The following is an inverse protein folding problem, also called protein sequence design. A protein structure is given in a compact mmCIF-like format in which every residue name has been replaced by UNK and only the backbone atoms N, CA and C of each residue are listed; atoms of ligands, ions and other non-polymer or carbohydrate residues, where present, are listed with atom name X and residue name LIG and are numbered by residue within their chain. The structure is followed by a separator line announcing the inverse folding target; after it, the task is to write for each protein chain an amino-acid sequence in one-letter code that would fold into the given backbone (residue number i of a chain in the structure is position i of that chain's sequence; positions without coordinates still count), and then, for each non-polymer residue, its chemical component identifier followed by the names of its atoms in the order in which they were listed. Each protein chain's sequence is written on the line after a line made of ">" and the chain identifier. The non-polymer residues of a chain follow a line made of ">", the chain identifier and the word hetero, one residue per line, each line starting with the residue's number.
data_IF_381553624118
#
_entry.id   IF_381553624118
#
_cell.length_a   1.000
_cell.length_b   1.000
_cell.length_c   1.000
_cell.angle_alpha   90.00
_cell.angle_beta   90.00
_cell.angle_gamma   90.00
#
_symmetry.space_group_name_H-M   'P 1'
#
loop_
_entity.id
_entity.type
_entity.pdbx_description
1 polymer ?
#
# COMPACT_ATOMS: atom_id res chain seq x y z
N UNK A 1 25.70 30.67 6.05
CA UNK A 1 24.96 30.06 7.21
C UNK A 1 23.44 29.85 6.91
N UNK A 2 23.51 28.65 6.65
CA UNK A 2 21.63 28.37 6.39
C UNK A 2 21.38 27.78 7.45
N UNK A 3 20.49 28.16 7.45
CA UNK A 3 19.25 28.60 9.25
C UNK A 3 19.18 27.06 9.34
N UNK A 4 19.28 26.78 10.60
CA UNK A 4 19.12 25.67 10.92
C UNK A 4 17.76 25.39 11.18
N UNK A 5 17.02 26.73 11.17
CA UNK A 5 15.55 26.58 11.71
C UNK A 5 14.65 26.24 10.39
N UNK A 6 14.96 25.84 9.71
CA UNK A 6 14.15 25.52 8.43
C UNK A 6 13.54 24.23 8.90
N UNK A 7 14.27 23.51 9.59
CA UNK A 7 13.45 21.76 9.74
C UNK A 7 12.29 21.68 10.38
N UNK A 8 12.07 22.35 11.80
CA UNK A 8 10.94 22.52 12.65
C UNK A 8 9.94 22.47 11.97
N UNK A 9 10.26 24.07 10.64
CA UNK A 9 8.74 24.60 10.19
C UNK A 9 8.59 23.99 8.90
N UNK A 10 9.45 22.71 8.51
CA UNK A 10 9.45 22.15 7.06
C UNK A 10 8.91 21.31 7.41
N UNK A 11 9.03 20.20 8.58
CA UNK A 11 8.46 19.30 8.85
C UNK A 11 6.76 19.43 9.03
N UNK A 12 6.44 20.61 9.93
CA UNK A 12 5.20 20.75 10.36
C UNK A 12 4.71 21.57 9.73
N UNK A 13 5.33 21.93 8.56
CA UNK A 13 4.41 22.30 7.02
C UNK A 13 4.41 21.30 6.16
N UNK A 14 4.95 19.91 5.86
CA UNK A 14 4.39 19.21 5.54
C UNK A 14 3.59 18.31 5.32
N UNK A 15 3.67 17.80 7.34
CA UNK A 15 2.65 17.25 8.09
C UNK A 15 1.18 18.01 8.10
N UNK A 16 1.17 19.11 7.99
CA UNK A 16 0.14 19.95 7.52
C UNK A 16 -0.26 19.69 6.36
N UNK A 17 0.32 19.93 5.37
CA UNK A 17 0.10 19.34 4.06
C UNK A 17 -0.34 18.22 3.22
N UNK A 18 -0.03 17.35 3.83
CA UNK A 18 -0.45 15.54 4.08
C UNK A 18 -2.21 15.53 4.82
N UNK A 19 -1.96 15.57 6.31
CA UNK A 19 -3.15 15.91 6.82
C UNK A 19 -4.53 16.86 6.21
N UNK A 20 -4.13 18.07 5.75
CA UNK A 20 -5.08 18.42 5.08
C UNK A 20 -5.55 17.73 3.65
N UNK A 21 -4.56 17.29 2.98
CA UNK A 21 -5.27 16.52 1.73
C UNK A 21 -5.84 15.32 2.08
N UNK A 22 -5.42 14.87 3.25
CA UNK A 22 -6.15 13.55 3.38
C UNK A 22 -7.63 13.97 4.18
N UNK A 23 -7.67 14.64 4.82
CA UNK A 23 -8.95 15.73 5.71
C UNK A 23 -10.08 15.94 4.55
N UNK A 24 -9.51 16.81 3.37
CA UNK A 24 -10.03 17.60 2.54
C UNK A 24 -10.72 16.33 1.34
N UNK A 25 -9.94 15.76 1.05
CA UNK A 25 -10.24 14.78 0.00
C UNK A 25 -10.97 13.66 0.65
N UNK A 26 -11.22 13.11 1.73
CA UNK A 26 -12.09 12.08 2.61
C UNK A 26 -13.30 12.62 2.16
N UNK A 27 -13.66 14.27 2.91
CA UNK A 27 -14.67 14.94 2.25
C UNK A 27 -15.37 15.33 1.06
N UNK A 28 -14.25 15.38 0.37
CA UNK A 28 -14.60 15.53 -0.84
C UNK A 28 -14.98 14.18 -1.64
N UNK A 29 -14.59 12.96 -1.45
CA UNK A 29 -15.16 11.92 -1.96
C UNK A 29 -16.08 11.63 -1.34
N UNK A 30 -16.75 12.06 -0.05
CA UNK A 30 -17.59 11.61 0.60
C UNK A 30 -18.85 12.67 0.18
N UNK A 31 -18.53 14.06 -0.07
CA UNK A 31 -19.53 14.59 -0.89
C UNK A 31 -20.12 14.70 -2.11
N UNK A 32 -18.94 13.39 -2.92
CA UNK A 32 -19.20 12.64 -4.13
C UNK A 32 -19.87 11.12 -4.07
N UNK A 33 -20.55 11.06 -3.31
CA UNK A 33 -20.60 9.22 -2.85
C UNK A 33 -22.23 9.29 -3.43
N UNK A 34 -22.39 8.50 -3.91
CA UNK A 34 -23.44 7.69 -4.75
C UNK A 34 -23.81 5.81 -4.22
N UNK A 35 -24.76 5.97 -3.22
CA UNK A 35 -25.22 4.94 -2.56
C UNK A 35 -24.88 3.68 -3.72
N UNK A 36 -25.66 3.90 -4.51
CA UNK A 36 -26.05 3.12 -5.81
C UNK A 36 -25.15 2.11 -6.74
N UNK A 37 -23.92 3.05 -6.41
CA UNK A 37 -22.64 2.62 -7.66
C UNK A 37 -21.65 2.25 -6.63
N UNK A 38 -20.78 0.95 -7.15
CA UNK A 38 -19.45 0.69 -5.79
C UNK A 38 -18.49 1.98 -5.55
N UNK A 39 -17.96 1.64 -4.70
CA UNK A 39 -16.33 2.79 -4.56
C UNK A 39 -15.82 2.68 -6.07
N UNK A 40 -15.58 1.76 -6.30
CA UNK A 40 -14.47 1.91 -7.39
C UNK A 40 -14.77 2.55 -8.67
N UNK A 41 -16.12 2.80 -9.02
CA UNK A 41 -16.90 3.22 -10.14
C UNK A 41 -16.81 4.99 -9.74
N UNK A 42 -16.53 5.21 -8.68
CA UNK A 42 -16.51 6.59 -8.55
C UNK A 42 -15.53 7.88 -8.78
N UNK A 43 -14.45 6.90 -8.52
CA UNK A 43 -13.12 7.44 -8.78
C UNK A 43 -12.32 8.00 -7.28
N UNK A 44 -12.95 7.37 -6.15
CA UNK A 44 -12.50 6.87 -4.96
C UNK A 44 -11.52 6.17 -4.50
N UNK A 45 -10.07 6.57 -3.76
CA UNK A 45 -9.01 6.00 -3.45
C UNK A 45 -9.13 6.02 -1.81
N UNK A 46 -9.72 7.26 -0.90
CA UNK A 46 -9.65 7.49 0.25
C UNK A 46 -10.43 6.48 0.97
N UNK A 47 -11.88 6.61 0.29
CA UNK A 47 -13.05 5.84 1.08
C UNK A 47 -12.55 4.41 1.19
N UNK A 48 -12.14 3.72 0.00
CA UNK A 48 -11.76 2.10 0.03
C UNK A 48 -10.87 1.51 1.13
N UNK A 49 -9.75 2.64 1.94
CA UNK A 49 -9.61 2.72 2.63
C UNK A 49 -9.87 2.06 4.14
N UNK A 50 -10.94 3.18 4.50
CA UNK A 50 -11.84 3.22 5.64
C UNK A 50 -13.08 2.08 5.45
N UNK A 51 -13.37 1.46 4.39
CA UNK A 51 -13.92 0.27 4.01
C UNK A 51 -13.34 -0.91 4.36
N UNK A 52 -11.70 -1.01 4.31
CA UNK A 52 -11.06 -1.95 4.23
C UNK A 52 -11.22 -1.97 5.81
N UNK A 53 -10.71 -1.12 6.71
CA UNK A 53 -10.87 -1.15 8.31
C UNK A 53 -12.26 -1.18 8.73
N UNK A 54 -13.33 -1.89 7.91
CA UNK A 54 -14.51 -2.22 8.27
C UNK A 54 -15.81 -1.34 9.01
N UNK A 55 -15.15 0.42 8.43
CA UNK A 55 -15.93 1.15 8.72
C UNK A 55 -17.59 1.40 7.79
N UNK A 56 -18.63 1.16 8.40
CA UNK A 56 -19.83 1.29 7.70
C UNK A 56 -20.32 0.39 6.62
N UNK A 57 -19.82 -0.49 6.63
CA UNK A 57 -19.76 -2.03 5.95
C UNK A 57 -20.61 -3.08 6.47
N UNK A 58 -21.25 -3.55 4.97
CA UNK A 58 -22.02 -5.03 5.25
C UNK A 58 -21.72 -5.78 4.08
N UNK A 59 -22.27 -7.08 4.37
CA UNK A 59 -22.51 -8.29 3.58
C UNK A 59 -21.94 -7.66 1.70
N UNK A 60 -21.00 -8.72 1.67
CA UNK A 60 -20.75 -8.39 0.21
C UNK A 60 -19.78 -6.96 -0.41
N UNK A 61 -19.48 -6.26 0.59
CA UNK A 61 -18.49 -4.84 0.72
C UNK A 61 -20.03 -3.92 0.46
N UNK A 62 -21.09 -4.04 0.23
CA UNK A 62 -22.16 -2.78 1.01
C UNK A 62 -21.85 -1.98 1.34
N UNK A 63 -21.58 -0.68 0.53
CA UNK A 63 -21.48 0.75 1.96
C UNK A 63 -22.89 1.07 2.66
N UNK A 64 -22.98 0.88 4.35
CA UNK A 64 -24.10 0.71 4.67
C UNK A 64 -24.46 2.23 5.26
N UNK A 65 -23.48 2.70 6.17
CA UNK A 65 -22.95 4.14 6.41
C UNK A 65 -21.95 4.68 6.47
N UNK A 66 -21.67 6.26 6.60
CA UNK A 66 -20.81 7.10 5.81
C UNK A 66 -20.63 7.85 6.43
N UNK A 67 -20.98 7.85 8.26
CA UNK A 67 -20.78 8.91 9.46
C UNK A 67 -19.20 8.50 9.57
N UNK A 68 -18.74 6.99 9.91
CA UNK A 68 -17.35 7.00 10.10
C UNK A 68 -15.97 8.17 9.16
N UNK A 69 -16.42 8.13 7.68
CA UNK A 69 -15.49 8.33 6.99
C UNK A 69 -15.91 10.09 7.47
N UNK A 70 -16.97 10.75 7.30
CA UNK A 70 -17.57 12.34 7.47
C UNK A 70 -16.23 12.42 8.84
N UNK A 71 -16.49 11.64 10.20
CA UNK A 71 -15.41 11.84 10.73
C UNK A 71 -13.94 11.83 11.17
N UNK A 72 -13.54 10.85 9.92
CA UNK A 72 -12.32 10.45 9.89
C UNK A 72 -11.75 12.07 8.85
N UNK A 73 -12.26 12.09 8.16
CA UNK A 73 -12.38 13.28 7.48
C UNK A 73 -12.11 14.88 8.05
N UNK A 74 -13.42 14.78 8.65
CA UNK A 74 -12.90 15.91 9.18
C UNK A 74 -11.99 16.39 10.40
N UNK A 75 -11.75 15.08 11.59
CA UNK A 75 -10.54 15.24 11.92
C UNK A 75 -9.36 15.65 11.77
N UNK A 76 -9.13 14.69 10.43
CA UNK A 76 -7.88 15.12 9.28
C UNK A 76 -7.72 16.16 9.30
N UNK A 77 -8.63 16.89 8.98
CA UNK A 77 -8.58 18.39 8.78
C UNK A 77 -8.18 19.47 9.96
N UNK A 78 -9.41 18.85 11.16
CA UNK A 78 -8.85 20.03 11.93
C UNK A 78 -7.61 19.96 12.59
N UNK A 79 -7.17 18.62 12.44
CA UNK A 79 -5.24 17.82 13.02
C UNK A 79 -4.53 19.33 11.93
N UNK A 80 -5.00 18.67 10.79
CA UNK A 80 -4.32 19.97 10.00
C UNK A 80 -3.94 21.38 10.38
N UNK A 81 -5.39 21.93 10.85
CA UNK A 81 -5.00 23.33 11.20
C UNK A 81 -3.98 23.63 12.49
N UNK A 82 -4.11 22.58 13.36
CA UNK A 82 -3.60 22.78 14.51
C UNK A 82 -1.78 22.24 14.29
N UNK A 83 -1.85 21.60 13.25
CA UNK A 83 -0.13 21.33 12.69
C UNK A 83 0.48 22.68 11.86
N UNK A 84 -0.97 23.22 11.32
CA UNK A 84 -0.47 24.78 10.76
C UNK A 84 0.33 25.73 11.74
N UNK A 85 -0.67 25.96 12.56
CA UNK A 85 -0.47 27.11 14.42
C UNK A 85 0.75 26.80 14.65
N UNK A 86 1.46 25.14 14.71
CA UNK A 86 2.44 24.76 15.18
C UNK A 86 3.82 25.12 14.30
N UNK A 87 3.59 24.79 13.10
CA UNK A 87 4.23 25.31 11.99
C UNK A 87 4.74 26.95 12.02
N UNK A 88 3.65 27.24 12.16
CA UNK A 88 3.73 29.63 12.07
C UNK A 88 4.38 29.61 13.42
N UNK A 89 4.06 29.14 14.59
CA UNK A 89 5.18 29.20 15.80
C UNK A 89 6.05 29.17 15.29
N UNK A 90 6.55 28.08 15.40
CA UNK A 90 7.88 27.23 14.99
C UNK A 90 9.24 28.11 14.09
N UNK A 91 8.19 28.35 13.42
CA UNK A 91 8.76 29.50 12.04
C UNK A 91 9.36 30.85 12.80
N UNK A 92 8.23 31.66 13.30
CA UNK A 92 8.28 32.87 13.57
C UNK A 92 8.68 32.90 14.72
N UNK A 93 8.01 32.67 15.56
CA UNK A 93 8.25 32.73 17.19
C UNK A 93 8.86 31.97 17.91
N UNK A 94 9.02 30.81 17.54
CA UNK A 94 9.95 29.86 18.48
C UNK A 94 11.19 30.01 18.65
N UNK A 95 12.27 29.28 19.46
CA UNK A 95 13.25 29.48 19.45
C UNK A 95 14.54 29.18 18.52
N UNK A 96 15.61 29.50 17.55
CA UNK A 96 16.07 28.99 16.67
C UNK A 96 16.94 27.97 16.73
N UNK A 97 17.51 27.39 18.53
CA UNK A 97 17.88 26.62 18.59
C UNK A 97 17.39 26.09 19.84
N UNK A 98 17.22 24.70 19.76
CA UNK A 98 16.28 24.06 21.10
C UNK A 98 17.32 23.67 21.86
N UNK A 99 18.62 23.52 21.46
CA UNK A 99 20.15 23.52 22.50
C UNK A 99 19.65 24.02 23.59
N UNK A 100 19.70 25.36 23.34
CA UNK A 100 19.99 26.97 24.25
C UNK A 100 18.48 26.82 25.19
N UNK A 101 17.86 26.44 25.02
CA UNK A 101 16.27 26.16 25.63
C UNK A 101 16.30 25.29 26.91
N UNK A 102 15.30 25.39 28.16
CA UNK A 102 15.18 24.49 28.54
C UNK A 102 14.57 23.22 28.10
N UNK A 103 13.66 23.16 27.24
CA UNK A 103 13.68 21.61 26.12
C UNK A 103 14.76 21.24 25.45
N UNK A 104 15.59 22.06 25.43
CA UNK A 104 17.27 21.30 24.70
C UNK A 104 17.52 19.81 25.11
N UNK A 105 16.90 19.15 26.82
CA UNK A 105 17.21 18.03 26.97
C UNK A 105 16.69 17.05 26.17
N UNK A 106 15.53 17.34 25.63
CA UNK A 106 14.06 16.59 25.14
C UNK A 106 14.35 16.74 23.70
N UNK A 107 14.08 17.88 23.06
CA UNK A 107 13.94 18.38 21.21
C UNK A 107 15.34 19.03 20.99
N UNK A 108 16.55 18.91 21.66
CA UNK A 108 18.06 19.37 21.00
C UNK A 108 18.56 18.60 20.33
N UNK A 109 19.19 18.91 19.32
CA UNK A 109 20.09 17.66 19.27
C UNK A 109 21.42 18.50 17.96
N UNK A 110 21.95 17.49 17.74
CA UNK A 110 23.06 17.76 16.54
C UNK A 110 23.53 16.50 15.47
N UNK A 111 23.65 16.89 14.56
CA UNK A 111 23.28 15.68 13.52
C UNK A 111 24.17 15.09 13.13
N UNK A 112 25.82 15.01 13.93
CA UNK A 112 27.07 14.36 14.42
C UNK A 112 26.56 13.66 15.74
N UNK A 113 25.78 13.83 16.50
CA UNK A 113 25.26 13.36 17.85
C UNK A 113 24.65 11.77 17.31
N UNK A 114 25.76 10.50 17.21
CA UNK A 114 25.37 9.82 17.27
C UNK A 114 24.03 8.83 18.18
N UNK A 115 24.23 9.22 19.20
CA UNK A 115 23.82 8.63 20.25
C UNK A 115 22.57 9.42 20.64
N UNK A 116 22.43 10.72 20.15
CA UNK A 116 21.05 11.39 20.31
C UNK A 116 20.57 11.24 18.90
N UNK A 117 20.72 10.98 17.31
CA UNK A 117 20.01 10.69 16.32
C UNK A 117 19.97 8.77 16.75
N UNK A 118 20.32 8.11 17.36
CA UNK A 118 19.87 6.76 17.22
C UNK A 118 18.46 6.95 18.34
N UNK A 119 18.78 7.49 19.56
CA UNK A 119 17.78 8.02 20.11
C UNK A 119 16.00 8.36 19.62
N UNK A 120 16.15 9.41 18.80
CA UNK A 120 15.39 9.97 18.04
C UNK A 120 14.26 8.75 16.45
N UNK A 121 15.48 8.55 16.20
CA UNK A 121 15.09 7.05 15.62
C UNK A 121 14.58 6.05 16.48
N UNK A 122 14.41 5.63 17.72
CA UNK A 122 14.13 4.82 18.63
C UNK A 122 12.49 5.44 18.63
N UNK A 123 12.65 6.27 19.13
CA UNK A 123 11.39 7.26 19.32
C UNK A 123 10.28 6.93 18.35
N UNK A 124 10.94 7.40 17.31
CA UNK A 124 9.80 7.63 16.02
C UNK A 124 9.84 6.02 15.87
N UNK A 125 10.64 4.89 16.30
CA UNK A 125 10.06 3.12 15.84
C UNK A 125 9.04 2.81 16.69
N UNK A 126 8.90 3.41 18.14
CA UNK A 126 7.87 3.07 19.33
C UNK A 126 6.80 3.62 19.03
N UNK A 127 6.72 4.99 18.47
CA UNK A 127 5.33 5.60 17.59
C UNK A 127 4.92 4.37 16.28
N UNK A 128 5.75 4.02 15.66
CA UNK A 128 5.23 2.98 14.47
C UNK A 128 5.02 1.39 14.79
N UNK A 129 5.72 1.10 16.12
CA UNK A 129 5.49 -0.44 16.41
C UNK A 129 3.89 -0.12 17.32
N UNK A 130 3.30 1.18 17.98
CA UNK A 130 1.97 1.46 18.06
C UNK A 130 1.25 1.26 17.28
N UNK A 131 1.60 1.86 16.68
CA UNK A 131 0.44 2.17 15.00
C UNK A 131 0.29 1.06 14.64
N UNK A 132 1.42 0.24 14.26
CA UNK A 132 1.34 -1.40 13.67
C UNK A 132 0.07 -2.12 14.37
N UNK A 133 0.41 -2.46 15.79
CA UNK A 133 -0.13 -2.71 16.67
C UNK A 133 -1.59 -2.37 16.97
N UNK A 134 -1.91 -1.06 16.37
CA UNK A 134 -3.62 -0.43 15.97
C UNK A 134 -4.04 -1.87 15.04
N UNK A 135 -3.26 -2.08 14.49
CA UNK A 135 -4.62 -2.80 13.22
C UNK A 135 -4.66 -4.10 14.04
N UNK A 136 -3.98 -4.58 14.87
CA UNK A 136 -4.32 -5.98 15.40
C UNK A 136 -5.60 -5.57 16.38
N UNK A 137 -5.43 -4.25 17.15
CA UNK A 137 -6.73 -4.10 18.01
C UNK A 137 -7.58 -3.74 17.24
N UNK A 138 -7.86 -2.99 15.89
CA UNK A 138 -8.73 -2.86 15.43
C UNK A 138 -9.55 -4.10 14.76
N UNK A 139 -8.91 -5.19 14.66
CA UNK A 139 -8.93 -6.16 13.63
C UNK A 139 -9.42 -7.11 14.78
N UNK A 140 -9.22 -7.48 16.23
CA UNK A 140 -9.32 -8.34 17.16
C UNK A 140 -10.60 -7.70 18.25
N UNK A 141 -10.54 -6.25 18.45
CA UNK A 141 -11.29 -5.80 19.48
C UNK A 141 -12.26 -5.08 19.29
N UNK A 142 -12.04 -4.21 18.22
CA UNK A 142 -12.71 -2.79 17.79
C UNK A 142 -13.74 -3.19 16.55
N UNK A 143 -14.05 -4.31 16.16
CA UNK A 143 -15.27 -4.39 15.05
C UNK A 143 -14.52 -4.83 13.95
N UNK A 144 -13.50 -5.62 13.68
CA UNK A 144 -13.05 -6.32 12.92
C UNK A 144 -12.37 -5.60 11.89
N UNK A 145 -12.55 -6.29 10.99
CA UNK A 145 -11.90 -5.70 9.53
C UNK A 145 -12.93 -6.35 8.32
N UNK A 146 -12.59 -5.99 6.85
CA UNK A 146 -13.67 -6.51 5.68
C UNK A 146 -12.64 -7.36 5.65
N UNK A 147 -13.39 -8.71 5.03
CA UNK A 147 -12.86 -9.67 4.70
C UNK A 147 -13.37 -10.31 3.64
N UNK A 148 -12.29 -10.29 2.56
CA UNK A 148 -13.19 -10.49 1.31
C UNK A 148 -13.41 -11.97 0.78
N UNK A 149 -12.58 -12.62 1.86
CA UNK A 149 -12.96 -14.72 1.80
C UNK A 149 -14.13 -14.99 2.49
N UNK A 150 -14.40 -13.88 3.51
CA UNK A 150 -15.73 -14.41 3.95
C UNK A 150 -17.02 -14.95 3.29
N UNK A 151 -17.14 -16.19 3.52
CA UNK A 151 -18.78 -16.70 2.84
C UNK A 151 -19.31 -16.03 2.49
N UNK A 152 -20.11 -16.16 1.33
CA UNK A 152 -20.80 -15.19 0.70
C UNK A 152 -20.97 -13.94 -0.10
N UNK A 153 -19.93 -13.87 -0.40
CA UNK A 153 -19.31 -12.83 -1.13
C UNK A 153 -18.11 -11.56 -0.71
N UNK A 154 -18.02 -11.86 0.57
CA UNK A 154 -16.95 -11.23 1.55
C UNK A 154 -18.10 -10.24 2.68
N UNK A 155 -17.79 -9.96 4.04
CA UNK A 155 -17.83 -9.11 4.84
C UNK A 155 -17.25 -9.02 6.09
N UNK A 156 -17.38 -8.17 7.01
CA UNK A 156 -16.83 -7.55 8.30
C UNK A 156 -16.57 -8.70 9.38
N UNK A 157 -15.44 -9.25 9.52
CA UNK A 157 -15.04 -10.26 10.27
C UNK A 157 -14.11 -9.63 11.54
N UNK A 158 -14.46 -10.22 12.51
CA UNK A 158 -13.67 -9.99 13.89
C UNK A 158 -12.52 -11.45 13.40
N UNK A 159 -11.42 -10.64 13.92
CA UNK A 159 -9.77 -11.87 13.42
C UNK A 159 -10.04 -12.25 15.06
N UNK A 160 -10.65 -13.50 15.23
CA UNK A 160 -10.30 -13.97 16.94
C UNK A 160 -8.66 -14.31 17.01
N UNK A 161 -8.80 -14.34 18.20
CA UNK A 161 -7.12 -15.01 19.01
C UNK A 161 -7.20 -16.17 18.58
N UNK A 162 -8.32 -17.11 18.53
CA UNK A 162 -8.00 -18.50 18.27
C UNK A 162 -7.35 -18.63 17.02
N UNK A 163 -8.00 -17.73 15.99
CA UNK A 163 -7.34 -18.05 14.86
C UNK A 163 -6.21 -17.63 13.74
N UNK A 164 -6.26 -16.11 14.93
CA UNK A 164 -4.69 -15.90 14.39
C UNK A 164 -3.44 -16.18 14.75
N UNK A 165 -2.56 -16.08 12.96
CA UNK A 165 -1.46 -16.59 13.28
C UNK A 165 -0.31 -16.02 14.32
N UNK A 166 -0.41 -15.95 15.40
CA UNK A 166 0.57 -15.84 16.23
C UNK A 166 2.10 -15.97 16.23
N UNK A 167 2.38 -17.26 15.13
CA UNK A 167 3.55 -17.57 14.94
C UNK A 167 4.45 -15.99 14.94
N UNK A 168 5.91 -16.18 14.95
CA UNK A 168 6.84 -14.91 14.38
C UNK A 168 6.87 -15.81 13.28
N UNK A 169 7.44 -17.08 13.19
CA UNK A 169 7.65 -17.65 11.93
C UNK A 169 6.70 -17.27 10.54
N UNK A 170 5.62 -16.58 10.73
CA UNK A 170 4.57 -16.03 9.45
C UNK A 170 5.56 -14.61 8.85
N UNK A 171 6.34 -14.30 9.27
CA UNK A 171 6.96 -12.73 8.75
C UNK A 171 8.19 -13.89 7.96
N UNK A 172 8.77 -15.01 8.33
CA UNK A 172 9.97 -15.69 7.37
C UNK A 172 8.92 -16.36 6.05
N UNK A 173 7.52 -16.93 6.68
CA UNK A 173 7.00 -17.21 5.23
C UNK A 173 6.71 -16.63 4.28
N UNK A 174 6.63 -15.16 4.31
CA UNK A 174 6.33 -14.29 3.30
C UNK A 174 7.48 -13.27 3.01
N UNK A 175 8.26 -13.00 3.67
CA UNK A 175 9.78 -12.69 3.41
C UNK A 175 10.92 -13.17 2.56
N UNK A 176 10.44 -14.64 2.43
CA UNK A 176 11.57 -15.67 1.93
C UNK A 176 11.01 -16.16 0.85
N UNK A 177 9.88 -15.73 0.29
CA UNK A 177 9.76 -16.17 -1.02
C UNK A 177 10.13 -15.32 -1.70
N UNK A 178 10.57 -16.13 -3.23
CA UNK A 178 10.54 -15.28 -4.21
C UNK A 178 9.67 -14.42 -4.75
N UNK A 179 10.16 -12.88 -5.46
CA UNK A 179 9.64 -11.97 -5.96
C UNK A 179 8.75 -12.27 -6.86
N UNK A 180 8.47 -13.32 -7.57
CA UNK A 180 7.89 -13.48 -8.45
C UNK A 180 6.80 -14.02 -8.86
N UNK A 181 5.45 -14.37 -9.74
CA UNK A 181 4.27 -14.25 -9.97
C UNK A 181 4.35 -16.18 -9.68
N UNK A 182 4.98 -16.44 -9.43
CA UNK A 182 4.51 -18.24 -8.67
C UNK A 182 4.77 -17.96 -7.32
N UNK A 183 5.22 -17.19 -6.11
CA UNK A 183 5.40 -16.98 -4.91
C UNK A 183 4.75 -15.67 -4.72
N UNK A 184 5.04 -14.28 -5.16
CA UNK A 184 4.86 -13.21 -5.01
C UNK A 184 4.99 -12.89 -3.64
N UNK A 185 6.45 -12.93 -2.99
CA UNK A 185 6.72 -12.26 -2.17
C UNK A 185 5.31 -11.71 -0.70
N UNK A 186 5.71 -10.90 -0.04
CA UNK A 186 4.66 -10.14 0.60
C UNK A 186 3.12 -9.89 -0.07
N UNK A 187 3.34 -9.47 -1.17
CA UNK A 187 1.80 -9.14 -1.79
C UNK A 187 1.01 -10.35 -2.05
N UNK A 188 1.77 -11.49 -1.86
CA UNK A 188 1.07 -12.87 -1.98
C UNK A 188 -0.05 -13.10 -0.92
N UNK A 189 0.01 -12.03 0.54
CA UNK A 189 -0.80 -12.23 1.40
C UNK A 189 -2.27 -12.64 0.80
N UNK A 190 -2.94 -13.63 1.55
CA UNK A 190 -4.08 -14.15 1.02
C UNK A 190 -5.17 -14.71 2.08
N UNK A 191 -5.14 -14.14 3.77
CA UNK A 191 -6.09 -14.01 4.63
C UNK A 191 -5.52 -13.36 5.75
N UNK A 192 -6.93 -12.71 6.27
CA UNK A 192 -6.91 -11.86 7.48
C UNK A 192 -5.95 -12.06 8.52
N UNK A 193 -5.94 -13.39 8.98
CA UNK A 193 -4.77 -13.72 9.98
C UNK A 193 -3.31 -13.59 9.71
N UNK A 194 -3.36 -13.85 8.49
CA UNK A 194 -1.45 -14.15 8.68
C UNK A 194 -1.20 -12.09 8.60
N UNK A 195 -1.96 -11.64 7.71
CA UNK A 195 -1.84 -9.73 7.62
C UNK A 195 -2.11 -9.03 9.26
N UNK A 196 -2.71 -9.80 9.90
CA UNK A 196 -3.42 -9.23 11.59
C UNK A 196 -2.06 -9.42 12.27
N UNK A 197 -1.66 -10.57 12.39
CA UNK A 197 -0.63 -11.30 13.06
C UNK A 197 1.08 -11.17 12.74
N UNK A 198 0.78 -11.09 11.13
CA UNK A 198 1.79 -10.00 10.80
C UNK A 198 2.19 -8.53 11.22
N UNK A 199 1.20 -8.15 11.22
CA UNK A 199 1.42 -6.65 12.10
C UNK A 199 1.62 -6.46 13.54
N UNK A 200 1.24 -7.51 14.07
CA UNK A 200 1.03 -7.73 15.67
C UNK A 200 2.84 -7.43 15.37
N UNK A 201 3.46 -8.76 14.75
CA UNK A 201 5.25 -9.29 15.27
C UNK A 201 5.50 -8.05 14.87
N UNK A 202 5.33 -8.06 13.53
CA UNK A 202 5.86 -6.33 13.27
C UNK A 202 6.11 -5.00 14.47
N UNK A 203 4.89 -4.82 14.37
CA UNK A 203 5.14 -4.11 16.19
C UNK A 203 5.67 -4.21 16.87
N UNK A 204 5.69 -5.31 17.52
CA UNK A 204 6.34 -5.63 18.49
C UNK A 204 8.14 -5.79 18.51
N UNK A 205 8.21 -6.25 17.11
CA UNK A 205 9.86 -6.07 16.91
C UNK A 205 10.05 -4.56 16.86
N UNK A 206 9.37 -3.51 15.92
CA UNK A 206 9.52 -2.23 16.06
C UNK A 206 9.76 -1.47 17.16
N UNK A 207 8.81 -2.09 18.24
CA UNK A 207 9.16 -1.57 19.65
C UNK A 207 10.43 -2.17 20.40
N UNK A 208 10.92 -3.43 20.03
CA UNK A 208 11.99 -3.73 20.98
C UNK A 208 12.93 -3.40 19.97
N UNK A 209 13.04 -2.58 18.69
CA UNK A 209 14.21 -1.75 18.30
C UNK A 209 13.97 -0.42 18.57
N UNK A 210 13.24 -0.06 18.97
CA UNK A 210 12.77 1.34 19.26
C UNK A 210 13.50 1.63 20.98
N UNK A 211 13.31 0.94 21.63
CA UNK A 211 14.00 0.73 22.99
C UNK A 211 15.80 0.28 22.81
N UNK A 212 15.76 -0.67 21.99
CA UNK A 212 16.98 -1.20 21.82
C UNK A 212 18.05 0.25 20.84
N UNK A 213 17.64 1.34 20.19
CA UNK A 213 18.00 2.61 19.29
C UNK A 213 18.48 3.57 20.51
N UNK A 214 17.36 3.56 21.49
CA UNK A 214 17.20 4.84 22.56
C UNK A 214 18.54 3.74 23.56
N UNK A 215 18.75 3.39 24.04
CA UNK A 215 18.93 3.17 24.74
C UNK A 215 20.67 2.01 24.48
N UNK A 216 21.31 1.91 23.25
CA UNK A 216 22.27 1.94 22.83
C UNK A 216 23.08 2.84 22.07
N UNK A 217 24.45 3.12 21.47
CA UNK A 217 25.25 3.90 20.34
C UNK A 217 25.38 2.62 19.57
N UNK A 218 25.65 3.51 18.24
CA UNK A 218 25.65 2.81 17.16
C UNK A 218 27.48 1.88 17.33
N UNK A 219 27.38 0.51 16.47
CA UNK A 219 28.78 0.06 17.06
C UNK A 219 29.91 0.35 15.90
N UNK A 220 31.32 0.17 15.51
CA UNK A 220 32.11 0.70 15.10
C UNK A 220 32.49 0.49 13.68
N UNK A 221 32.09 -0.70 13.40
CA UNK A 221 31.37 -1.26 11.91
C UNK A 221 30.66 0.18 11.45
N UNK A 222 29.56 0.34 11.85
CA UNK A 222 28.45 1.61 11.43
C UNK A 222 29.00 2.98 11.59
N UNK A 223 29.55 2.94 12.44
CA UNK A 223 30.27 4.21 12.43
C UNK A 223 31.47 4.81 10.99
N UNK A 224 31.88 3.48 11.15
CA UNK A 224 32.77 4.01 9.91
C UNK A 224 32.36 3.62 8.78
N UNK A 225 31.65 2.93 8.65
CA UNK A 225 30.34 2.74 7.13
C UNK A 225 29.72 3.90 6.70
N UNK A 226 28.94 4.70 7.34
CA UNK A 226 27.76 5.38 7.25
C UNK A 226 28.70 7.02 7.30
N UNK A 227 27.87 7.87 6.45
CA UNK A 227 28.20 9.28 6.57
C UNK A 227 27.20 9.78 7.84
N UNK A 228 27.42 10.96 8.65
CA UNK A 228 26.63 11.34 10.29
C UNK A 228 26.32 12.43 9.41
N UNK A 229 25.33 12.89 9.01
CA UNK A 229 24.77 14.30 8.26
C UNK A 229 23.49 13.76 8.14
N UNK A 230 22.76 15.37 8.08
CA UNK A 230 21.42 15.33 7.76
C UNK A 230 20.97 15.04 6.78
N UNK A 231 21.38 15.35 5.75
CA UNK A 231 21.57 15.40 4.63
C UNK A 231 22.02 13.66 4.41
N UNK A 232 22.60 13.14 4.71
CA UNK A 232 22.97 11.71 4.88
C UNK A 232 21.84 10.35 5.05
N UNK A 233 21.25 11.09 6.17
CA UNK A 233 19.96 10.68 6.69
C UNK A 233 18.96 11.05 5.87
N UNK A 234 18.73 12.04 5.42
CA UNK A 234 17.33 11.88 4.38
C UNK A 234 17.69 11.13 3.36
N UNK A 235 19.16 11.16 2.26
CA UNK A 235 19.10 9.70 1.51
C UNK A 235 18.97 8.50 2.07
N UNK A 236 19.01 8.46 2.90
CA UNK A 236 18.69 6.91 3.63
C UNK A 236 17.40 6.66 3.80
N UNK A 237 16.82 7.84 4.34
CA UNK A 237 15.42 7.61 4.32
C UNK A 237 14.55 7.50 2.99
N UNK A 238 15.22 8.44 2.00
CA UNK A 238 14.49 8.39 0.64
C UNK A 238 14.85 7.00 0.00
N UNK A 239 15.95 6.32 0.02
CA UNK A 239 15.85 4.86 -0.47
C UNK A 239 14.72 3.67 0.40
N UNK A 240 14.61 3.94 1.15
CA UNK A 240 13.71 3.46 2.14
C UNK A 240 12.20 3.21 1.34
N UNK A 241 11.86 4.88 1.66
CA UNK A 241 10.95 5.36 0.74
C UNK A 241 10.42 5.11 0.05
N UNK A 242 11.43 5.36 -1.48
CA UNK A 242 11.56 4.87 -3.17
C UNK A 242 10.73 3.13 -3.31
N UNK A 243 11.63 2.44 -2.20
CA UNK A 243 11.45 1.18 -2.34
C UNK A 243 10.03 0.75 -1.91
N UNK A 244 9.67 1.11 -0.41
CA UNK A 244 7.81 1.15 0.04
C UNK A 244 7.41 1.48 -0.98
N UNK A 245 7.45 3.31 -2.09
CA UNK A 245 6.65 3.40 -2.92
C UNK A 245 6.59 2.19 -4.16
N UNK A 246 7.27 1.69 -4.41
CA UNK A 246 7.60 0.79 -5.41
C UNK A 246 6.57 -0.77 -4.92
N UNK A 247 6.68 -1.09 -4.02
CA UNK A 247 5.98 -2.18 -3.00
C UNK A 247 4.48 -2.06 -2.95
N UNK A 248 4.29 -0.81 -2.53
CA UNK A 248 2.65 -0.52 -2.82
C UNK A 248 2.00 -0.61 -3.90
N UNK A 249 2.83 0.19 -5.13
CA UNK A 249 2.67 0.19 -6.29
C UNK A 249 2.20 -1.95 -6.58
N UNK A 250 2.73 -2.54 -6.59
CA UNK A 250 2.72 -3.86 -6.64
C UNK A 250 1.48 -3.73 -6.14
N UNK A 251 1.60 -4.55 -4.90
CA UNK A 251 0.13 -4.41 -3.65
C UNK A 251 -0.72 -3.52 -4.51
N UNK A 252 -1.05 -2.76 -4.71
CA UNK A 252 -2.57 -2.01 -5.11
C UNK A 252 -2.79 -2.84 -6.69
N UNK A 253 -2.06 -3.37 -7.39
CA UNK A 253 -2.35 -3.94 -8.38
C UNK A 253 -2.31 -5.33 -8.24
N UNK A 254 -1.63 -6.07 -7.71
CA UNK A 254 -1.93 -7.44 -7.64
C UNK A 254 -3.05 -7.95 -6.28
N UNK A 255 -2.56 -7.48 -5.15
CA UNK A 255 -3.66 -7.82 -4.19
C UNK A 255 -4.60 -7.61 -3.72
N UNK A 256 -6.00 -8.68 -3.10
CA UNK A 256 -6.94 -8.44 -3.14
C UNK A 256 -7.16 -8.68 -1.58
N UNK A 257 -6.87 -9.03 -0.64
CA UNK A 257 -7.37 -9.29 0.96
C UNK A 257 -6.83 -7.63 1.69
N UNK A 258 -5.90 -7.07 1.11
CA UNK A 258 -5.34 -5.92 1.72
C UNK A 258 -6.62 -4.62 0.79
N UNK A 259 -6.26 -4.96 -0.20
CA UNK A 259 -7.11 -4.49 -1.19
C UNK A 259 -8.35 -4.85 -1.99
N UNK A 260 -9.28 -5.11 -1.09
CA UNK A 260 -10.51 -5.73 -1.71
C UNK A 260 -11.08 -5.22 -3.05
N UNK A 261 -11.76 -6.10 -3.75
CA UNK A 261 -11.96 -6.02 -5.05
C UNK A 261 -13.20 -5.75 -4.99
N UNK A 262 -13.96 -5.76 -3.88
CA UNK A 262 -15.19 -5.05 -3.57
C UNK A 262 -15.05 -3.25 -3.65
N UNK A 263 -14.13 -2.50 -3.23
CA UNK A 263 -13.59 -1.15 -3.26
C UNK A 263 -12.61 -0.47 -3.92
N UNK A 264 -11.80 -1.84 -4.02
CA UNK A 264 -10.89 -0.74 -5.63
C UNK A 264 -11.11 -1.61 -7.18
N UNK A 265 -11.96 -1.85 -7.09
CA UNK A 265 -12.29 -3.25 -8.57
C UNK A 265 -11.48 -3.75 -8.55
N UNK A 266 -11.60 -5.12 -9.29
CA UNK A 266 -11.02 -6.10 -9.71
C UNK A 266 -9.38 -5.74 -10.26
N UNK A 267 -8.62 -6.75 -9.88
CA UNK A 267 -7.46 -6.76 -10.15
C UNK A 267 -7.35 -7.16 -11.81
N UNK A 268 -6.42 -7.08 -12.37
CA UNK A 268 -6.07 -7.24 -13.90
C UNK A 268 -6.53 -8.50 -14.32
N UNK A 269 -5.39 -9.26 -13.50
CA UNK A 269 -5.78 -11.30 -13.42
C UNK A 269 -6.90 -11.08 -13.25
N UNK A 270 -7.77 -10.98 -11.96
CA UNK A 270 -8.85 -10.60 -11.65
C UNK A 270 -10.05 -10.93 -12.86
N UNK A 271 -10.18 -9.52 -13.61
CA UNK A 271 -10.89 -9.36 -14.56
C UNK A 271 -10.86 -10.38 -15.81
N UNK A 272 -9.66 -10.60 -16.03
CA UNK A 272 -9.55 -11.38 -16.99
C UNK A 272 -10.00 -13.05 -16.61
N UNK A 273 -10.04 -13.43 -15.52
CA UNK A 273 -10.92 -14.65 -15.18
C UNK A 273 -12.41 -14.10 -14.97
N UNK A 274 -12.94 -13.05 -14.66
CA UNK A 274 -14.38 -12.57 -14.87
C UNK A 274 -14.50 -12.59 -15.87
N UNK A 275 -13.65 -12.95 -17.19
CA UNK A 275 -14.53 -12.69 -18.33
C UNK A 275 -14.85 -14.19 -18.52
N UNK A 276 -13.57 -14.99 -18.48
CA UNK A 276 -13.35 -16.43 -18.80
C UNK A 276 -14.51 -17.26 -18.20
N UNK A 277 -14.75 -16.79 -16.55
CA UNK A 277 -16.07 -17.02 -16.24
C UNK A 277 -17.76 -16.89 -16.54
N UNK A 278 -17.85 -15.24 -17.13
CA UNK A 278 -18.89 -14.78 -17.65
C UNK A 278 -19.21 -15.76 -18.85
N UNK A 279 -18.55 -15.50 -19.45
CA UNK A 279 -18.73 -16.47 -21.02
C UNK A 279 -18.90 -17.53 -21.06
N UNK A 280 -18.48 -18.25 -20.01
CA UNK A 280 -18.62 -19.99 -20.06
C UNK A 280 -20.01 -20.09 -19.18
N UNK A 281 -20.40 -19.03 -18.40
CA UNK A 281 -21.69 -19.42 -17.64
C UNK A 281 -23.15 -18.94 -18.70
N UNK A 282 -22.44 -17.87 -19.24
CA UNK A 282 -23.36 -17.44 -20.95
C UNK A 282 -23.71 -18.56 -21.73
N UNK A 283 -22.53 -19.12 -22.33
CA UNK A 283 -22.20 -20.07 -23.08
C UNK A 283 -23.28 -21.27 -22.52
N UNK A 284 -22.93 -21.80 -21.38
CA UNK A 284 -23.37 -22.67 -20.73
C UNK A 284 -25.06 -22.79 -20.62
N UNK A 285 -25.85 -21.63 -20.36
CA UNK A 285 -27.17 -21.30 -20.35
C UNK A 285 -27.61 -21.44 -21.77
N UNK A 286 -27.11 -21.18 -23.33
CA UNK A 286 -27.30 -21.49 -24.34
C UNK A 286 -27.25 -22.81 -24.46
N UNK A 287 -26.73 -24.00 -24.02
CA UNK A 287 -26.49 -25.26 -24.32
C UNK A 287 -25.20 -25.81 -24.74
N UNK A 288 -24.17 -24.76 -24.63
CA UNK A 288 -22.69 -25.09 -24.78
C UNK A 288 -22.59 -25.86 -24.14
N UNK A 289 -21.68 -27.27 -24.26
CA UNK A 289 -20.98 -28.14 -23.61
C UNK A 289 -19.15 -27.27 -23.11
N UNK A 290 -19.26 -26.49 -22.01
CA UNK A 290 -18.31 -25.79 -21.82
C UNK A 290 -16.44 -26.96 -21.43
N UNK A 291 -17.13 -28.36 -20.64
CA UNK A 291 -16.42 -29.05 -20.74
C UNK A 291 -15.46 -29.34 -21.97
N UNK A 292 -15.75 -29.58 -23.72
CA UNK A 292 -15.20 -30.07 -24.26
C UNK A 292 -15.09 -29.02 -25.73
N UNK A 293 -15.22 -27.67 -25.33
CA UNK A 293 -15.75 -26.75 -26.42
C UNK A 293 -13.86 -26.60 -26.71
N UNK A 294 -13.28 -25.72 -27.98
CA UNK A 294 -12.37 -25.75 -28.58
C UNK A 294 -12.32 -24.41 -29.38
N UNK A 295 -12.06 -23.56 -29.13
CA UNK A 295 -11.54 -22.56 -29.34
C UNK A 295 -10.26 -22.02 -30.93
N UNK A 296 -10.57 -20.59 -31.36
CA UNK A 296 -9.57 -20.46 -32.46
C UNK A 296 -8.74 -21.18 -33.00
N UNK A 297 -7.93 -21.14 -31.84
CA UNK A 297 -6.36 -21.69 -31.65
C UNK A 297 -6.41 -23.21 -31.57
N UNK A 298 -7.57 -24.44 -31.46
CA UNK A 298 -7.45 -25.56 -30.95
C UNK A 298 -7.42 -25.70 -29.08
N UNK A 299 -7.01 -24.77 -28.76
CA UNK A 299 -6.95 -24.59 -27.29
C UNK A 299 -8.60 -24.99 -26.47
N UNK A 300 -8.11 -24.99 -25.75
CA UNK A 300 -9.86 -25.28 -24.85
C UNK A 300 -10.87 -23.96 -24.44
N UNK A 301 -11.66 -23.77 -24.84
CA UNK A 301 -12.24 -22.48 -24.74
C UNK A 301 -12.76 -21.89 -23.42
N UNK A 302 -13.18 -22.84 -22.60
CA UNK A 302 -14.09 -22.39 -21.06
C UNK A 302 -12.82 -23.44 -20.06
N UNK A 303 -12.34 -24.93 -20.13
CA UNK A 303 -11.85 -24.93 -19.28
C UNK A 303 -11.10 -26.16 -20.03
N UNK A 304 -9.38 -26.13 -18.99
CA UNK A 304 -8.69 -26.77 -19.30
C UNK A 304 -7.46 -27.09 -18.51
N UNK A 305 -6.55 -27.68 -18.56
CA UNK A 305 -5.92 -28.01 -17.47
C UNK A 305 -4.34 -27.10 -17.09
N UNK A 306 -4.47 -26.83 -16.22
CA UNK A 306 -3.02 -26.30 -15.49
C UNK A 306 -1.50 -26.62 -15.80
N UNK A 307 -0.64 -26.63 -15.76
CA UNK A 307 0.75 -27.13 -16.09
C UNK A 307 0.84 -28.60 -14.81
N UNK A 308 0.56 -28.02 -13.83
CA UNK A 308 0.16 -29.18 -12.78
C UNK A 308 -1.22 -30.04 -12.70
N UNK A 309 -1.98 -29.75 -13.75
CA UNK A 309 -2.86 -30.61 -13.28
C UNK A 309 -4.48 -30.37 -12.72
N UNK A 310 -4.35 -29.12 -12.54
CA UNK A 310 -5.25 -28.37 -12.13
C UNK A 310 -6.45 -28.16 -13.24
N UNK A 311 -7.94 -28.44 -13.34
CA UNK A 311 -8.60 -27.52 -14.18
C UNK A 311 -8.84 -25.87 -13.64
N UNK A 312 -8.34 -25.43 -15.21
CA UNK A 312 -8.61 -23.29 -14.79
C UNK A 312 -9.80 -23.39 -16.16
N UNK A 313 -9.34 -22.11 -16.20
CA UNK A 313 -10.10 -21.36 -17.07
C UNK A 313 -9.47 -21.18 -18.40
N UNK A 314 -9.76 -21.90 -19.45
CA UNK A 314 -9.00 -21.69 -20.70
C UNK A 314 -9.15 -20.55 -21.53
N UNK A 315 -8.27 -20.48 -22.45
CA UNK A 315 -7.96 -19.03 -23.43
C UNK A 315 -6.85 -18.52 -23.03
N UNK A 316 -6.98 -17.18 -23.20
CA UNK A 316 -5.63 -16.18 -22.61
C UNK A 316 -5.30 -16.09 -21.15
N UNK A 317 -6.49 -16.15 -20.57
CA UNK A 317 -7.03 -15.97 -19.22
C UNK A 317 -6.50 -17.40 -18.29
N UNK A 318 -5.42 -18.15 -19.22
CA UNK A 318 -5.24 -19.53 -18.53
C UNK A 318 -3.78 -19.03 -17.88
N UNK A 319 -2.78 -18.27 -18.24
CA UNK A 319 -1.52 -17.73 -17.63
C UNK A 319 -2.24 -17.43 -16.01
N UNK A 320 -3.48 -16.08 -16.22
CA UNK A 320 -3.83 -15.95 -14.37
C UNK A 320 -4.01 -17.32 -13.85
N UNK A 321 -3.82 -18.34 -14.05
CA UNK A 321 -4.18 -19.75 -13.60
C UNK A 321 -4.21 -19.94 -11.63
N UNK A 322 -3.02 -19.02 -11.11
CA UNK A 322 -3.03 -19.39 -9.54
C UNK A 322 -3.66 -17.94 -9.39
N UNK A 323 -4.39 -17.31 -9.60
CA UNK A 323 -5.01 -15.83 -8.86
C UNK A 323 -6.49 -16.93 -8.49
N UNK A 324 -6.12 -16.35 -6.83
CA UNK A 324 -7.62 -16.92 -5.63
C UNK A 324 -8.15 -15.65 -5.85
N UNK A 325 -9.81 -15.55 -6.09
CA UNK A 325 -10.47 -14.30 -6.27
C UNK A 325 -11.45 -15.08 -4.83
N UNK A 326 -12.37 -14.48 -3.89
CA UNK A 326 -13.36 -14.37 -3.80
C UNK A 326 -14.89 -15.34 -4.21
N UNK A 327 -15.10 -14.80 -5.18
CA UNK A 327 -16.16 -15.45 -5.88
C UNK A 327 -15.87 -16.64 -6.81
N UNK A 328 -14.55 -16.73 -7.15
CA UNK A 328 -14.23 -18.17 -7.74
C UNK A 328 -13.92 -19.55 -6.93
N UNK A 329 -13.51 -19.07 -5.16
CA UNK A 329 -12.55 -20.30 -4.43
C UNK A 329 -13.93 -21.65 -4.63
N UNK A 330 -15.00 -20.80 -3.88
CA UNK A 330 -16.53 -21.75 -3.78
C UNK A 330 -16.43 -22.63 -4.80
N UNK A 331 -16.30 -21.95 -6.25
CA UNK A 331 -15.81 -23.60 -6.79
C UNK A 331 -14.66 -24.41 -7.47
N UNK A 332 -13.71 -24.07 -6.45
CA UNK A 332 -12.54 -24.85 -6.78
C UNK A 332 -12.33 -25.77 -5.37
N UNK A 333 -11.70 -26.80 -5.94
CA UNK A 333 -11.49 -28.15 -4.96
C UNK A 333 -9.83 -27.93 -4.79
N UNK A 334 -9.61 -29.00 -4.22
CA UNK A 334 -7.66 -29.54 -4.22
C UNK A 334 -7.48 -30.20 -6.13
N UNK A 335 -7.96 -29.90 -6.71
CA UNK A 335 -7.67 -30.61 -8.20
C UNK A 335 -8.05 -29.38 -8.69
N UNK A 336 -8.23 -27.95 -8.36
CA UNK A 336 -9.10 -27.07 -9.65
C UNK A 336 -10.20 -26.79 -9.51
N UNK A 337 -10.92 -26.21 -10.34
CA UNK A 337 -12.06 -25.83 -10.55
C UNK A 337 -13.54 -27.77 -10.45
N UNK A 338 -13.95 -27.37 -9.72
CA UNK A 338 -15.38 -28.40 -9.84
C UNK A 338 -16.05 -28.21 -10.95
N UNK A 339 -15.90 -28.89 -12.21
CA UNK A 339 -16.89 -29.45 -13.22
C UNK A 339 -18.37 -29.35 -12.56
N UNK A 340 -18.91 -30.26 -11.86
CA UNK A 340 -19.68 -30.42 -10.86
C UNK A 340 -20.72 -29.43 -10.31
N UNK A 341 -19.64 -28.07 -9.19
CA UNK A 341 -20.11 -27.16 -8.95
C UNK A 341 -20.64 -26.05 -10.30
N UNK A 342 -19.27 -26.12 -11.22
CA UNK A 342 -20.10 -24.96 -12.16
C UNK A 342 -21.03 -25.47 -13.06
N UNK A 343 -21.43 -26.38 -13.05
CA UNK A 343 -22.54 -27.24 -14.00
C UNK A 343 -23.77 -26.45 -13.03
N UNK A 344 -23.54 -26.53 -11.74
CA UNK A 344 -24.88 -26.87 -11.25
C UNK A 344 -25.05 -25.62 -9.62
N UNK A 345 -23.60 -25.26 -9.31
CA UNK A 345 -23.29 -24.62 -7.90
C UNK A 345 -23.16 -23.03 -8.12
N UNK A 346 -23.07 -22.39 -9.85
CA UNK A 346 -23.10 -21.09 -9.82
C UNK A 346 -24.31 -20.44 -9.11
N UNK A 347 -23.79 -19.51 -7.88
CA UNK A 347 -24.69 -18.61 -7.19
C UNK A 347 -25.04 -17.11 -8.01
N UNK A 348 -25.87 -16.62 -7.76
CA UNK A 348 -26.33 -15.47 -8.94
C UNK A 348 -25.50 -14.18 -8.48
N UNK A 349 -24.91 -14.05 -7.35
CA UNK A 349 -23.64 -13.49 -7.09
C UNK A 349 -22.25 -13.15 -7.61
N UNK A 350 -22.23 -14.13 -7.56
CA UNK A 350 -20.61 -14.85 -8.06
C UNK A 350 -20.94 -14.46 -9.58
N UNK A 351 -21.96 -14.56 -10.37
CA UNK A 351 -22.23 -14.11 -11.77
C UNK A 351 -22.65 -12.46 -12.07
N UNK A 352 -23.05 -12.41 -11.02
CA UNK A 352 -23.17 -10.38 -11.11
C UNK A 352 -21.92 -10.06 -10.76
N UNK A 353 -21.58 -10.73 -9.92
CA UNK A 353 -19.88 -9.86 -9.68
C UNK A 353 -18.74 -9.99 -10.69
N UNK A 354 -18.44 -11.10 -11.30
CA UNK A 354 -17.61 -11.58 -12.73
C UNK A 354 -18.16 -10.78 -13.73
N UNK A 355 -18.96 -10.45 -13.91
CA UNK A 355 -19.67 -9.91 -15.16
C UNK A 355 -19.62 -8.35 -14.84
N UNK A 356 -19.67 -7.68 -13.24
CA UNK A 356 -19.19 -6.39 -12.99
C UNK A 356 -18.00 -6.01 -13.42
N UNK A 357 -17.01 -6.96 -12.72
CA UNK A 357 -15.34 -7.39 -12.54
C UNK A 357 -14.85 -7.37 -14.24
N UNK A 358 -15.84 -7.96 -15.54
CA UNK A 358 -15.28 -8.14 -16.71
C UNK A 358 -15.39 -6.77 -17.34
N UNK A 359 -16.23 -6.38 -16.93
CA UNK A 359 -16.33 -4.45 -17.43
C UNK A 359 -15.79 -3.41 -16.62
N UNK A 360 -15.16 -3.99 -15.68
CA UNK A 360 -14.25 -2.64 -14.75
C UNK A 360 -12.97 -2.83 -14.52
N UNK A 361 -12.33 -3.48 -15.47
CA UNK A 361 -10.75 -4.14 -15.73
C UNK A 361 -10.22 -3.00 -15.49
N UNK A 362 -8.90 -3.00 -14.41
CA UNK A 362 -7.80 -1.94 -14.05
C UNK A 362 -7.10 -1.37 -15.48
N UNK A 363 -7.83 -1.26 -17.07
CA UNK A 363 -6.97 -0.73 -17.85
C UNK A 363 -7.95 0.91 -18.51
N UNK A 364 -6.82 1.93 -18.56
CA UNK A 364 -7.23 2.42 -19.23
C UNK A 364 -6.36 3.83 -19.49
N UNK A 365 -6.31 4.88 -20.05
CA UNK A 365 -5.88 6.06 -20.61
C UNK A 365 -6.08 7.09 -19.57
N UNK A 366 -5.10 7.87 -19.42
CA UNK A 366 -4.52 8.99 -18.76
C UNK A 366 -5.44 10.03 -18.90
N UNK A 367 -6.42 10.19 -20.13
CA UNK A 367 -7.15 10.69 -19.81
C UNK A 367 -8.23 10.92 -19.80
N UNK A 368 -8.44 9.35 -18.89
CA UNK A 368 -9.92 8.88 -18.43
C UNK A 368 -10.50 7.88 -19.32
N UNK A 369 -10.40 7.71 -20.69
CA UNK A 369 -10.73 6.65 -21.29
C UNK A 369 -10.52 5.02 -20.73
N UNK A 370 -11.56 4.34 -20.01
CA UNK A 370 -11.43 3.06 -19.98
C UNK A 370 -11.21 2.19 -21.28
N UNK A 371 -10.83 0.59 -20.93
CA UNK A 371 -10.55 -0.08 -22.08
C UNK A 371 -9.74 -0.55 -22.58
N UNK A 372 -9.61 -1.09 -23.46
CA UNK A 372 -7.59 -1.57 -23.76
C UNK A 372 -7.11 -0.10 -24.72
N UNK A 373 -6.00 -0.10 -24.99
CA UNK A 373 -5.41 1.08 -25.60
C UNK A 373 -6.19 1.30 -27.43
N UNK A 374 -6.63 0.39 -27.81
CA UNK A 374 -7.27 0.25 -28.97
C UNK A 374 -8.66 0.32 -29.24
N UNK A 375 -9.44 0.60 -28.04
CA UNK A 375 -10.89 1.02 -27.52
C UNK A 375 -11.25 2.27 -28.16
N UNK A 376 -12.63 1.86 -28.79
CA UNK A 376 -13.30 3.57 -29.55
C UNK A 376 -14.60 3.20 -29.01
N UNK A 377 -15.17 4.34 -28.52
CA UNK A 377 -16.44 5.14 -27.83
C UNK A 377 -16.38 4.58 -26.46
N UNK A 378 -15.68 3.98 -25.80
CA UNK A 378 -15.28 3.87 -24.45
C UNK A 378 -15.80 4.82 -23.04
N UNK A 379 -16.34 4.09 -22.10
CA UNK A 379 -16.60 4.58 -21.01
C UNK A 379 -15.46 5.50 -20.43
N UNK A 380 -16.17 7.07 -19.60
CA UNK A 380 -15.06 7.40 -18.70
C UNK A 380 -15.01 6.81 -17.35
N UNK A 381 -13.80 5.65 -17.21
CA UNK A 381 -13.42 4.82 -16.26
C UNK A 381 -12.17 5.07 -16.09
N UNK A 382 -11.44 5.28 -15.26
CA UNK A 382 -9.81 3.97 -14.69
C UNK A 382 -10.09 3.93 -13.06
N UNK A 383 -10.00 2.75 -13.05
CA UNK A 383 -10.06 2.11 -11.42
C UNK A 383 -8.84 2.70 -10.48
N UNK A 384 -9.71 2.79 -9.35
CA UNK A 384 -8.82 2.66 -8.23
C UNK A 384 -7.23 2.32 -7.74
N UNK A 385 -7.61 1.30 -8.44
CA UNK A 385 -5.89 0.38 -9.02
C UNK A 385 -5.30 0.96 -9.77
N UNK A 386 -5.46 1.02 -10.75
CA UNK A 386 -4.97 1.44 -12.14
C UNK A 386 -3.96 2.74 -11.39
N UNK A 387 -4.67 4.09 -10.84
CA UNK A 387 -4.28 5.34 -10.26
C UNK A 387 -3.17 5.05 -9.24
N UNK A 388 -3.39 4.40 -8.06
CA UNK A 388 -2.47 3.81 -7.25
C UNK A 388 -1.47 3.31 -7.07
N UNK A 389 -1.72 2.16 -8.29
CA UNK A 389 -0.37 1.86 -8.99
C UNK A 389 0.74 3.13 -9.47
N UNK A 390 0.06 3.57 -10.62
CA UNK A 390 0.93 4.29 -11.38
C UNK A 390 1.51 5.64 -10.83
N UNK A 391 0.39 6.24 -9.98
CA UNK A 391 1.12 7.27 -8.99
C UNK A 391 1.84 6.73 -7.99
N UNK A 392 2.13 5.86 -7.38
CA UNK A 392 3.07 5.26 -6.59
C UNK A 392 4.29 4.47 -6.86
N UNK A 393 4.28 4.23 -8.51
CA UNK A 393 5.47 3.80 -9.31
C UNK A 393 5.98 5.29 -9.62
N UNK A 394 5.45 6.48 -9.89
CA UNK A 394 5.91 7.65 -10.22
C UNK A 394 6.64 8.73 -9.38
N UNK A 395 5.88 8.08 -7.80
CA UNK A 395 6.62 9.18 -6.88
C UNK A 395 7.65 8.02 -6.41
N UNK A 396 7.88 6.97 -6.19
CA UNK A 396 9.15 5.87 -6.07
C UNK A 396 10.09 6.32 -7.04
N UNK A 397 9.61 6.20 -8.05
CA UNK A 397 10.71 6.45 -8.83
C UNK A 397 11.22 8.16 -8.77
N UNK A 398 11.02 9.06 -8.90
CA UNK A 398 11.53 10.34 -8.75
C UNK A 398 11.88 10.12 -6.90
N UNK A 399 11.01 9.69 -6.14
CA UNK A 399 11.92 9.60 -4.52
C UNK A 399 13.31 8.85 -4.98
N UNK A 400 13.63 7.77 -5.60
CA UNK A 400 14.91 7.44 -6.02
C UNK A 400 15.50 8.15 -6.79
N UNK A 401 15.50 8.74 -7.48
CA UNK A 401 16.27 9.92 -8.02
C UNK A 401 16.83 10.62 -7.29
N UNK A 402 15.93 11.19 -5.92
CA UNK A 402 16.17 12.33 -4.64
C UNK A 402 17.43 11.52 -4.00
N UNK A 403 17.35 10.38 -3.74
CA UNK A 403 18.20 9.45 -2.90
C UNK A 403 19.31 9.63 -3.90
N UNK A 404 19.66 9.32 -5.50
CA UNK A 404 20.72 9.54 -5.47
C UNK A 404 21.72 10.94 -5.75
N UNK A 405 20.80 11.90 -5.82
CA UNK A 405 21.26 13.03 -5.18
C UNK A 405 21.66 13.64 -4.29
N UNK A 406 20.92 13.39 -3.20
CA UNK A 406 21.09 13.24 -1.72
C UNK A 406 22.37 12.59 -1.49
N UNK A 407 22.29 11.25 -1.56
CA UNK A 407 23.77 10.08 -1.22
C UNK A 407 25.06 10.59 -1.81
N UNK A 408 24.70 11.51 -2.83
CA UNK A 408 25.75 11.95 -3.78
C UNK A 408 26.28 13.41 -3.12
N UNK A 409 25.53 14.13 -2.78
CA UNK A 409 25.93 15.22 -2.48
C UNK A 409 26.31 14.94 -0.71
N UNK A 410 25.86 14.22 0.28
CA UNK A 410 26.43 13.78 1.19
C UNK A 410 27.47 13.41 1.38
N UNK A 411 27.80 12.34 0.40
CA UNK A 411 29.08 11.66 0.22
C UNK A 411 30.45 13.24 -0.26
N UNK A 412 30.24 13.65 -1.02
CA UNK A 412 31.09 14.93 -1.78
C UNK A 412 31.28 15.81 -0.14
N UNK A 413 30.37 16.41 0.23
CA UNK A 413 30.30 17.25 1.06
C UNK A 413 31.29 16.50 2.24
N UNK A 414 31.07 15.48 3.25
CA UNK A 414 31.62 14.43 3.48
C UNK A 414 33.30 14.36 3.28
N UNK A 415 33.55 13.98 2.01
CA UNK A 415 34.86 13.58 1.71
C UNK A 415 35.62 15.14 1.70
N UNK A 416 34.90 16.60 1.37
CA UNK A 416 35.68 18.01 1.53
C UNK A 416 35.66 18.07 2.94
N UNK A 417 34.99 17.97 3.89
CA UNK A 417 34.98 18.12 4.92
C UNK A 417 36.48 17.42 5.96
N UNK A 418 36.78 16.30 5.64
CA UNK A 418 37.66 15.49 5.38
C UNK A 418 39.37 15.96 5.20
N UNK A 419 39.30 16.63 4.03
CA UNK A 419 39.88 17.49 3.13
C UNK A 419 40.19 19.05 3.46
N UNK A 420 39.33 19.60 4.39
CA UNK A 420 39.52 20.70 4.92
C UNK A 420 39.20 22.06 3.87
N UNK A 421 38.14 21.27 3.26
CA UNK A 421 37.50 22.11 1.99
C UNK A 421 36.37 21.85 2.78
N UNK A 422 35.86 23.78 2.32
CA UNK A 422 33.97 23.90 2.03
C UNK A 422 33.37 24.36 0.77
N UNK A 423 32.76 23.37 0.56
CA UNK A 423 31.61 22.95 -0.85
C UNK A 423 30.42 23.88 -0.90
N UNK A 424 30.03 24.92 0.11
CA UNK A 424 28.75 25.04 0.20
C UNK A 424 28.81 26.47 -0.23
N UNK A 425 30.24 27.72 -0.56
CA UNK A 425 29.82 28.54 -1.15
C UNK A 425 31.21 28.69 -2.44
N UNK A 426 31.93 28.01 -2.29
CA UNK A 426 32.80 27.88 -3.18
C UNK A 426 32.46 27.43 -4.62
N UNK A 427 32.42 28.34 -5.68
CA UNK A 427 31.76 27.90 -6.82
C UNK A 427 32.25 26.92 -8.28
N UNK A 428 33.58 26.57 -8.03
CA UNK A 428 34.08 25.81 -8.72
C UNK A 428 35.51 24.82 -8.42
N UNK A 429 34.98 23.86 -7.36
CA UNK A 429 36.36 23.43 -6.94
C UNK A 429 37.19 22.28 -7.45
N UNK A 430 36.64 22.14 -9.10
CA UNK A 430 37.91 20.93 -9.78
C UNK A 430 38.47 21.92 -10.79
N UNK A 431 38.14 23.33 -10.74
CA UNK A 431 39.18 24.20 -11.14
C UNK A 431 39.67 25.89 -10.60
N UNK A 432 39.94 24.97 -9.26
CA UNK A 432 41.21 25.68 -8.18
C UNK A 432 42.59 25.84 -8.82
N UNK A 433 42.80 27.00 -8.85
CA UNK A 433 44.36 26.99 -9.44
C UNK A 433 45.05 26.34 -8.25
N UNK A 434 45.92 25.81 -9.18
CA UNK A 434 47.53 25.10 -8.12
C UNK A 434 47.72 26.23 -7.79
N UNK A 435 48.21 26.04 -6.42
CA UNK A 435 49.09 26.68 -5.59
C UNK A 435 50.45 26.00 -5.26
#
# INVERSE_FOLDING_TARGET
>A
EIRNCDWSSDVCSSDLLIMFWSGSMTLFELSHFVPEKPLYEQGFILLPHLATLAFGVGPGGEIADTYSYFVCGVLHLISSGVLALGGIYHSIFGPERLEETTYGFLFGYQWQDRFRMTAILGAHLGTLGLASTLLFVKAVYLGGLYDTWASGGGDVRVIKDSSLTLNPYILGRYLIRAPFGSEGWIISINNMEDLVGGHYWVGIYTLIGGVWHIQTRPFGIVVRGFTWSGEAYLAYSLSALSLMGFICAVYAWYNNTAYPSEFYGPTGPEASQAQGFTFLVRDQKLGIKVASSQGPTALAKYLMRSPSGEIIFGGETMRFWSVQDGWVEPLRTSFGLDIYKIQSDIQSWQERRAAEYMTHAPLGALNSVGGVATEVNSVNYVSPRSWLTSAHWVFAYFILVGHWWHAGRARASALSAERGLSRIYEPVLYMRPID
#
